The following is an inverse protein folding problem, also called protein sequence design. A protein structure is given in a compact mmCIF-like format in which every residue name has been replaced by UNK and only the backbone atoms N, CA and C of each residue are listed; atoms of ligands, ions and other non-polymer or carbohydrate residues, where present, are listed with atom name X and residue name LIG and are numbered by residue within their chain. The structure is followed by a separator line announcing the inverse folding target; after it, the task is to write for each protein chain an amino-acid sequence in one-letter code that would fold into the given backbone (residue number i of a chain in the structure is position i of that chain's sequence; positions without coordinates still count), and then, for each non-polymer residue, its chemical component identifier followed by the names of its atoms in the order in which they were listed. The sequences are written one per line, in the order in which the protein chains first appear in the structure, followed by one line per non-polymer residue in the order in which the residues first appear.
data_IF_001358731776
#
_entry.id   IF_001358731776
#
_cell.length_a   1.000
_cell.length_b   1.000
_cell.length_c   1.000
_cell.angle_alpha   90.00
_cell.angle_beta   90.00
_cell.angle_gamma   90.00
#
_symmetry.space_group_name_H-M   'P 1'
#
loop_
_entity.id
_entity.type
_entity.pdbx_description
1 polymer ?
#
# COMPACT_ATOMS: atom_id res chain seq x y z
N UNK A 1 1.70 -16.78 -30.14
CA UNK A 1 1.91 -18.02 -28.85
C UNK A 1 1.77 -16.83 -27.69
N UNK A 2 0.75 -17.85 -26.52
CA UNK A 2 0.83 -17.42 -24.92
C UNK A 2 1.66 -17.05 -24.37
N UNK A 3 1.67 -16.20 -23.32
CA UNK A 3 3.03 -15.94 -22.61
C UNK A 3 2.09 -16.48 -21.21
N UNK A 4 3.05 -17.36 -20.74
CA UNK A 4 2.38 -18.56 -19.23
C UNK A 4 3.09 -17.15 -17.90
N UNK A 5 2.01 -16.93 -17.61
CA UNK A 5 2.54 -16.23 -16.22
C UNK A 5 2.76 -16.73 -15.20
N UNK A 6 3.57 -17.43 -14.59
CA UNK A 6 3.68 -18.15 -12.63
C UNK A 6 3.77 -16.97 -11.91
N UNK A 7 2.72 -16.60 -11.04
CA UNK A 7 2.13 -15.48 -10.44
C UNK A 7 2.36 -15.97 -8.58
N UNK A 8 3.12 -15.35 -7.76
CA UNK A 8 3.31 -16.22 -5.96
C UNK A 8 1.72 -15.34 -5.89
N UNK A 9 0.55 -16.22 -6.09
CA UNK A 9 -0.31 -15.48 -5.15
C UNK A 9 -0.46 -15.77 -3.57
N UNK A 10 0.32 -15.96 -3.03
CA UNK A 10 0.34 -16.40 -1.55
C UNK A 10 -0.16 -15.03 -0.73
N UNK A 11 0.10 -13.76 -1.05
CA UNK A 11 -0.55 -12.15 -0.18
C UNK A 11 -2.08 -12.27 -0.53
N UNK A 12 -2.63 -12.98 -1.42
CA UNK A 12 -3.90 -12.97 -1.44
C UNK A 12 -4.82 -14.08 -0.82
N UNK A 13 -4.02 -14.51 0.27
CA UNK A 13 -4.15 -15.66 1.81
C UNK A 13 -4.85 -15.03 3.03
N UNK A 14 -4.14 -13.85 3.05
CA UNK A 14 -4.11 -12.79 3.86
C UNK A 14 -5.33 -11.96 3.58
N UNK A 15 -5.91 -11.53 5.14
CA UNK A 15 -6.38 -9.95 4.88
C UNK A 15 -5.79 -9.23 3.84
N UNK A 16 -6.98 -8.41 2.63
CA UNK A 16 -6.54 -7.25 1.93
C UNK A 16 -5.41 -6.14 2.65
N UNK A 17 -4.41 -6.49 2.07
CA UNK A 17 -3.15 -4.99 2.46
C UNK A 17 -2.97 -4.26 1.19
N UNK A 18 -2.13 -3.26 1.08
CA UNK A 18 -2.12 -3.13 -0.30
C UNK A 18 -0.83 -3.30 -1.61
N UNK A 19 -0.36 -4.63 -0.70
CA UNK A 19 0.52 -5.95 -1.16
C UNK A 19 -0.64 -6.51 -2.06
N UNK A 20 -1.86 -7.41 -1.26
CA UNK A 20 -2.74 -8.15 -1.59
C UNK A 20 -3.68 -6.88 -2.79
N UNK A 21 -4.25 -6.14 -2.66
CA UNK A 21 -4.62 -5.29 -3.58
C UNK A 21 -3.66 -4.76 -4.63
N UNK A 22 -2.52 -4.63 -4.80
CA UNK A 22 -1.53 -5.00 -6.08
C UNK A 22 -1.78 -6.19 -7.10
N UNK A 23 -1.92 -7.39 -6.20
CA UNK A 23 -1.58 -9.12 -6.44
C UNK A 23 -3.11 -8.85 -7.25
N UNK A 24 -4.10 -8.63 -6.46
CA UNK A 24 -5.56 -8.31 -7.04
C UNK A 24 -5.78 -8.04 -8.27
N UNK A 25 -5.98 -6.30 -8.26
CA UNK A 25 -6.27 -5.77 -9.58
C UNK A 25 -5.02 -5.66 -10.43
N UNK A 26 -3.46 -6.16 -10.28
CA UNK A 26 -2.96 -6.58 -11.33
C UNK A 26 -3.55 -7.71 -12.13
N UNK A 27 -3.45 -8.71 -11.52
CA UNK A 27 -3.82 -10.31 -12.32
C UNK A 27 -5.28 -10.07 -12.50
N UNK A 28 -6.28 -9.33 -11.88
CA UNK A 28 -7.41 -9.47 -12.93
C UNK A 28 -7.47 -8.22 -13.75
N UNK A 29 -6.49 -7.33 -14.41
CA UNK A 29 -6.42 -6.64 -15.44
C UNK A 29 -5.64 -7.87 -16.45
N UNK A 30 -4.70 -8.18 -16.35
CA UNK A 30 -4.00 -9.30 -16.80
C UNK A 30 -4.46 -10.45 -17.55
N UNK A 31 -5.38 -11.24 -16.71
CA UNK A 31 -6.35 -12.32 -17.37
C UNK A 31 -7.29 -11.05 -18.50
N UNK A 32 -7.46 -10.23 -18.67
CA UNK A 32 -8.14 -9.56 -19.74
C UNK A 32 -7.67 -9.28 -20.71
N UNK A 33 -5.95 -9.70 -20.56
CA UNK A 33 -5.55 -9.17 -22.05
C UNK A 33 -5.38 -10.42 -22.48
N UNK A 34 -5.57 -10.55 -23.46
CA UNK A 34 -5.54 -11.83 -24.81
C UNK A 34 -3.53 -12.26 -24.89
N UNK A 35 -3.62 -13.30 -25.02
CA UNK A 35 -2.42 -13.84 -25.12
C UNK A 35 -1.38 -13.79 -23.67
N UNK A 36 -2.04 -13.89 -22.62
CA UNK A 36 -1.74 -14.28 -21.24
C UNK A 36 -2.40 -15.30 -20.13
N UNK A 37 -1.63 -16.30 -19.96
CA UNK A 37 -1.92 -17.77 -19.16
C UNK A 37 -1.81 -17.26 -17.98
N UNK A 38 -2.50 -16.62 -17.12
CA UNK A 38 -1.41 -16.87 -15.95
C UNK A 38 -2.38 -18.11 -15.09
N UNK A 39 -0.64 -18.75 -13.94
CA UNK A 39 -1.08 -19.90 -13.48
C UNK A 39 -0.38 -19.12 -11.94
N UNK A 40 -1.93 -19.54 -10.65
CA UNK A 40 -1.38 -18.95 -9.28
C UNK A 40 -1.04 -19.79 -8.78
N UNK A 41 0.15 -19.55 -7.71
CA UNK A 41 0.81 -20.44 -6.93
C UNK A 41 0.77 -19.75 -5.01
N UNK A 42 -0.76 -20.45 -4.71
CA UNK A 42 -0.82 -20.18 -3.32
C UNK A 42 -0.09 -20.55 -2.46
N UNK A 43 0.90 -20.65 -2.20
CA UNK A 43 2.04 -20.91 -1.22
C UNK A 43 2.21 -22.61 -0.56
N UNK A 44 1.58 -23.15 -2.05
CA UNK A 44 1.87 -24.50 -2.20
C UNK A 44 0.84 -25.58 -2.85
N UNK A 45 -0.32 -24.45 -3.39
CA UNK A 45 -1.13 -25.29 -4.33
C UNK A 45 -1.18 -24.20 -5.65
N UNK A 46 -1.20 -24.52 -6.69
CA UNK A 46 -1.37 -24.32 -7.97
C UNK A 46 -2.73 -23.99 -7.97
N UNK A 47 -3.16 -22.89 -8.77
CA UNK A 47 -4.52 -22.90 -9.43
C UNK A 47 -4.29 -21.79 -10.69
N UNK A 48 -5.39 -21.89 -11.37
CA UNK A 48 -5.52 -21.27 -12.98
C UNK A 48 -6.67 -20.32 -12.34
N UNK A 49 -7.22 -20.54 -11.23
CA UNK A 49 -7.76 -19.27 -11.02
C UNK A 49 -8.16 -18.56 -9.65
N UNK A 50 -8.39 -17.45 -10.25
CA UNK A 50 -7.78 -15.67 -8.73
C UNK A 50 -8.60 -16.06 -8.04
N UNK A 51 -8.00 -15.99 -7.03
CA UNK A 51 -8.86 -15.88 -5.75
C UNK A 51 -8.96 -14.26 -5.25
N UNK A 52 -10.55 -13.97 -5.16
CA UNK A 52 -10.78 -12.32 -5.26
C UNK A 52 -10.99 -12.32 -3.55
N UNK A 53 -11.44 -13.54 -2.78
CA UNK A 53 -11.05 -13.12 -1.55
C UNK A 53 -10.60 -14.19 -0.60
N UNK A 54 -10.24 -13.55 0.80
CA UNK A 54 -9.20 -14.50 1.13
C UNK A 54 -10.12 -15.93 1.96
N UNK A 55 -9.57 -16.89 2.23
CA UNK A 55 -10.37 -18.15 2.69
C UNK A 55 -11.01 -17.85 4.27
N UNK A 56 -12.27 -18.23 4.82
CA UNK A 56 -12.38 -17.73 5.48
C UNK A 56 -12.10 -18.84 6.93
N UNK A 57 -11.61 -19.96 6.26
CA UNK A 57 -10.65 -20.63 7.24
C UNK A 57 -9.25 -20.85 7.66
N UNK A 58 -8.91 -19.78 7.30
CA UNK A 58 -7.05 -19.93 7.84
C UNK A 58 -6.85 -19.73 9.15
N UNK A 59 -7.98 -19.47 9.91
CA UNK A 59 -7.65 -19.07 11.02
C UNK A 59 -7.05 -20.18 12.19
N UNK A 60 -7.27 -20.88 12.36
CA UNK A 60 -7.07 -22.47 13.57
C UNK A 60 -5.40 -23.08 13.07
N UNK A 61 -4.63 -23.01 11.80
CA UNK A 61 -3.19 -22.98 12.17
C UNK A 61 -2.36 -21.96 12.79
N UNK A 62 -2.80 -20.79 12.64
CA UNK A 62 -1.82 -19.56 12.67
C UNK A 62 -1.58 -19.55 13.90
N UNK A 63 -1.69 -20.41 15.42
CA UNK A 63 -1.37 -20.35 16.84
C UNK A 63 -0.36 -21.55 16.72
N UNK A 64 -0.45 -22.54 15.96
CA UNK A 64 0.63 -23.73 16.44
C UNK A 64 2.12 -23.32 15.46
N UNK A 65 2.05 -22.54 14.40
CA UNK A 65 3.26 -21.99 13.90
C UNK A 65 3.89 -20.55 14.38
N UNK A 66 2.81 -20.05 14.99
CA UNK A 66 3.38 -18.69 15.80
C UNK A 66 4.57 -19.24 16.66
N UNK A 67 4.39 -20.50 17.65
CA UNK A 67 5.57 -21.15 18.81
C UNK A 67 6.78 -21.35 18.55
N UNK A 68 6.24 -21.97 17.09
CA UNK A 68 7.91 -22.56 16.39
C UNK A 68 8.35 -21.51 15.66
N UNK A 69 8.42 -20.25 14.99
CA UNK A 69 9.12 -19.05 14.57
C UNK A 69 9.27 -18.70 15.48
N UNK A 70 9.14 -18.05 16.90
CA UNK A 70 9.31 -17.56 17.69
C UNK A 70 11.22 -17.40 17.65
N UNK A 71 11.36 -19.04 18.27
CA UNK A 71 12.36 -19.33 19.04
C UNK A 71 13.84 -19.17 17.42
N UNK A 72 13.36 -19.35 16.11
CA UNK A 72 14.47 -19.39 15.49
C UNK A 72 13.81 -19.10 14.33
N UNK A 73 13.67 -17.79 13.95
CA UNK A 73 12.75 -17.44 13.01
C UNK A 73 13.62 -17.16 11.71
N UNK A 74 14.59 -17.29 11.39
CA UNK A 74 15.45 -17.12 10.28
C UNK A 74 15.58 -18.67 9.48
N UNK A 75 15.72 -19.73 10.59
CA UNK A 75 16.22 -20.78 9.76
C UNK A 75 14.97 -21.77 9.29
N UNK A 76 13.28 -21.31 10.43
CA UNK A 76 12.07 -21.87 10.27
C UNK A 76 11.67 -20.76 9.02
N UNK A 77 11.54 -19.46 8.41
CA UNK A 77 11.49 -18.75 7.38
C UNK A 77 12.46 -19.44 6.01
N UNK A 78 13.68 -19.86 6.75
CA UNK A 78 14.50 -20.57 5.03
C UNK A 78 13.81 -21.76 4.75
N UNK A 79 13.45 -22.70 5.69
CA UNK A 79 12.99 -23.47 4.97
C UNK A 79 11.77 -23.62 4.58
N UNK A 80 10.73 -22.63 5.41
CA UNK A 80 9.61 -22.59 4.30
C UNK A 80 10.01 -22.11 2.80
N UNK A 81 10.92 -21.03 2.81
CA UNK A 81 11.41 -20.47 1.53
C UNK A 81 11.40 -21.52 0.32
N UNK A 82 12.54 -22.33 1.37
CA UNK A 82 12.74 -24.02 0.36
C UNK A 82 11.86 -24.93 -0.04
N UNK A 83 11.34 -24.68 0.80
CA UNK A 83 10.10 -25.85 0.39
C UNK A 83 9.10 -25.58 -0.17
N UNK A 84 8.53 -24.27 -0.44
CA UNK A 84 7.29 -23.48 -1.04
C UNK A 84 7.91 -23.66 -2.35
N UNK A 85 9.52 -23.02 -2.47
CA UNK A 85 9.83 -22.83 -4.15
C UNK A 85 10.32 -23.65 -4.69
N UNK A 86 10.64 -25.82 -3.90
CA UNK A 86 10.47 -26.60 -4.62
C UNK A 86 9.23 -27.21 -5.14
N UNK A 87 7.96 -26.94 -4.66
CA UNK A 87 6.63 -27.25 -4.95
C UNK A 87 5.84 -26.05 -6.23
N UNK A 88 6.83 -24.64 -5.89
CA UNK A 88 6.87 -23.67 -7.06
C UNK A 88 7.12 -24.70 -8.43
N UNK A 89 9.04 -25.04 -8.13
CA UNK A 89 9.01 -24.85 -9.05
C UNK A 89 8.60 -26.46 -9.68
N UNK A 90 7.64 -27.61 -9.02
CA UNK A 90 6.91 -29.10 -9.42
C UNK A 90 5.87 -28.92 -10.24
N UNK A 91 5.50 -27.14 -10.04
CA UNK A 91 4.17 -27.04 -10.96
C UNK A 91 4.71 -26.46 -12.05
N UNK A 92 5.80 -25.88 -12.88
CA UNK A 92 6.20 -25.27 -13.87
C UNK A 92 5.95 -26.74 -15.10
N UNK A 93 4.87 -25.80 -15.93
CA UNK A 93 4.55 -27.15 -17.16
C UNK A 93 5.66 -26.81 -18.34
N UNK A 94 5.77 -25.71 -18.24
CA UNK A 94 6.25 -25.33 -19.68
C UNK A 94 7.42 -24.13 -19.50
N UNK A 95 8.32 -23.95 -20.58
CA UNK A 95 9.84 -22.81 -20.18
C UNK A 95 9.36 -22.06 -21.27
N UNK A 96 9.08 -22.58 -22.28
CA UNK A 96 8.63 -21.85 -23.68
C UNK A 96 7.74 -20.62 -23.56
N UNK A 97 8.31 -19.42 -23.83
CA UNK A 97 7.35 -18.24 -23.49
C UNK A 97 6.81 -18.18 -21.77
N UNK A 98 7.36 -18.41 -20.88
CA UNK A 98 7.10 -18.10 -19.52
C UNK A 98 8.19 -17.70 -18.91
N UNK A 99 7.22 -16.63 -17.50
CA UNK A 99 8.08 -15.96 -16.93
C UNK A 99 7.08 -16.01 -15.47
N UNK A 100 8.27 -16.26 -14.42
CA UNK A 100 8.02 -15.88 -12.85
C UNK A 100 7.67 -14.74 -12.59
N UNK A 101 6.54 -13.81 -12.25
CA UNK A 101 6.76 -13.14 -11.40
C UNK A 101 6.33 -13.43 -9.67
N UNK A 102 7.64 -13.02 -9.11
CA UNK A 102 7.16 -12.76 -7.49
C UNK A 102 6.80 -11.28 -6.92
N UNK A 103 5.24 -10.90 -6.29
CA UNK A 103 5.03 -9.84 -6.52
C UNK A 103 5.28 -9.07 -5.06
N UNK A 104 6.20 -9.91 -4.39
CA UNK A 104 6.88 -9.63 -2.79
C UNK A 104 7.71 -9.50 -2.39
N UNK A 105 8.75 -8.77 -3.29
CA UNK A 105 9.95 -8.65 -2.48
C UNK A 105 11.26 -10.00 -2.83
N UNK A 106 10.84 -11.76 -2.53
CA UNK A 106 11.38 -12.18 -2.10
C UNK A 106 11.15 -14.06 -3.23
N UNK A 107 12.04 -13.77 -4.28
CA UNK A 107 11.48 -14.47 -5.51
C UNK A 107 11.96 -15.72 -5.26
N UNK A 108 11.48 -17.00 -5.45
CA UNK A 108 12.15 -17.92 -5.50
C UNK A 108 13.12 -18.35 -6.40
N UNK A 109 13.68 -19.87 -6.49
CA UNK A 109 15.29 -20.05 -7.40
C UNK A 109 14.18 -20.86 -8.63
N UNK A 110 14.00 -20.02 -9.40
CA UNK A 110 13.32 -21.15 -10.20
C UNK A 110 14.14 -21.08 -11.85
N UNK A 111 14.23 -21.62 -12.79
CA UNK A 111 14.92 -21.79 -14.18
C UNK A 111 13.82 -20.45 -15.26
N UNK A 112 12.90 -20.33 -14.77
CA UNK A 112 12.21 -19.10 -16.09
C UNK A 112 12.54 -17.62 -15.15
N UNK A 113 12.94 -16.88 -16.28
CA UNK A 113 12.95 -15.46 -16.46
C UNK A 113 12.07 -14.93 -15.52
N UNK A 114 12.72 -13.84 -14.32
CA UNK A 114 11.97 -13.89 -12.91
C UNK A 114 11.69 -12.21 -12.83
N UNK A 115 10.48 -11.69 -12.51
CA UNK A 115 10.31 -10.75 -12.28
C UNK A 115 10.28 -10.45 -10.86
N UNK A 116 10.81 -9.28 -10.21
CA UNK A 116 10.23 -9.14 -8.82
C UNK A 116 9.92 -7.88 -8.56
N UNK A 117 8.74 -7.74 -7.95
CA UNK A 117 8.17 -6.03 -7.44
C UNK A 117 8.65 -6.26 -6.21
N UNK A 118 9.22 -4.84 -5.70
CA UNK A 118 9.95 -4.08 -4.50
C UNK A 118 9.42 -3.23 -4.31
N UNK A 119 8.16 -2.97 -3.83
CA UNK A 119 7.18 -1.66 -3.49
C UNK A 119 7.77 -1.02 -2.66
N UNK A 120 8.90 -0.88 -1.58
CA UNK A 120 9.46 0.09 -0.50
C UNK A 120 10.82 -0.69 0.19
N UNK A 121 12.00 0.50 0.25
CA UNK A 121 12.83 -0.22 1.11
C UNK A 121 12.87 0.46 2.13
N UNK A 122 11.77 0.28 2.61
CA UNK A 122 11.63 0.86 4.24
C UNK A 122 12.23 0.02 5.44
N UNK A 123 12.11 -1.48 5.23
CA UNK A 123 13.39 -1.89 6.09
C UNK A 123 14.31 -1.75 6.02
N UNK A 124 15.57 -1.08 4.94
CA UNK A 124 16.58 -0.45 5.11
C UNK A 124 16.43 0.84 5.21
N UNK A 125 15.21 1.91 5.07
CA UNK A 125 15.86 3.06 5.35
C UNK A 125 15.27 3.61 6.49
N UNK A 126 14.16 3.02 6.88
CA UNK A 126 13.78 3.34 8.29
C UNK A 126 13.77 1.95 9.18
N UNK A 127 14.76 1.13 9.59
CA UNK A 127 14.84 -0.18 9.90
C UNK A 127 13.75 -0.31 11.47
N UNK A 128 14.18 0.82 12.41
CA UNK A 128 13.45 1.03 13.41
C UNK A 128 12.04 1.26 13.51
N UNK A 129 11.39 1.67 12.69
CA UNK A 129 9.76 1.43 12.35
C UNK A 129 9.57 0.06 12.30
N UNK A 130 10.17 -0.86 11.76
CA UNK A 130 9.67 -2.02 12.22
C UNK A 130 10.51 -3.24 13.12
N UNK A 131 9.74 -4.22 13.38
CA UNK A 131 9.81 -5.71 13.99
C UNK A 131 11.39 -6.10 13.47
N UNK A 132 12.30 -6.02 14.62
CA UNK A 132 13.86 -6.53 14.59
C UNK A 132 14.07 -7.72 13.62
N UNK A 133 13.50 -8.55 13.93
CA UNK A 133 13.67 -9.74 13.25
C UNK A 133 12.91 -10.06 11.70
N UNK A 134 12.17 -9.12 11.15
CA UNK A 134 11.64 -9.09 10.04
C UNK A 134 13.10 -8.10 9.31
N UNK A 135 13.30 -6.97 9.83
CA UNK A 135 14.64 -6.31 9.80
C UNK A 135 15.95 -7.04 9.27
N UNK A 136 16.42 -8.07 9.73
CA UNK A 136 17.32 -9.65 10.15
C UNK A 136 17.32 -10.25 8.53
N UNK A 137 16.27 -10.08 8.63
CA UNK A 137 15.94 -11.27 7.82
C UNK A 137 15.74 -10.92 5.98
N UNK A 138 14.79 -9.85 6.15
CA UNK A 138 14.96 -8.82 4.85
C UNK A 138 16.08 -8.79 4.70
N UNK A 139 16.89 -7.68 4.95
CA UNK A 139 18.34 -7.04 5.03
C UNK A 139 19.00 -7.68 4.26
N UNK A 140 19.10 -9.33 4.95
CA UNK A 140 20.45 -10.42 4.25
C UNK A 140 19.48 -10.93 3.36
N UNK A 141 18.35 -11.27 2.82
CA UNK A 141 17.80 -11.96 1.54
C UNK A 141 17.28 -10.56 0.22
N UNK A 142 16.55 -9.73 -0.05
CA UNK A 142 16.64 -8.57 -0.54
C UNK A 142 17.16 -8.31 -1.70
N UNK A 143 18.66 -8.01 -1.10
CA UNK A 143 19.71 -8.24 -1.98
C UNK A 143 20.11 -9.23 -2.84
N UNK A 144 19.81 -10.37 -2.57
CA UNK A 144 19.71 -11.73 -3.40
C UNK A 144 18.94 -11.77 -3.95
N UNK A 145 17.43 -11.69 -3.40
CA UNK A 145 16.42 -11.77 -4.85
C UNK A 145 16.64 -10.88 -5.94
N UNK A 146 16.88 -9.61 -5.40
CA UNK A 146 17.05 -8.42 -6.76
C UNK A 146 18.10 -8.82 -7.73
N UNK A 147 19.24 -9.05 -7.16
CA UNK A 147 20.02 -9.69 -8.19
C UNK A 147 19.92 -10.59 -8.71
N UNK A 148 19.28 -11.52 -8.24
CA UNK A 148 18.70 -12.68 -9.14
C UNK A 148 17.53 -12.67 -10.46
N UNK A 149 16.67 -11.56 -10.11
CA UNK A 149 15.48 -10.81 -11.01
C UNK A 149 16.28 -10.79 -12.15
N UNK A 150 16.06 -11.01 -13.53
CA UNK A 150 16.27 -10.68 -14.46
C UNK A 150 15.24 -8.89 -14.67
N UNK A 151 13.91 -8.18 -14.25
CA UNK A 151 14.03 -7.15 -13.96
C UNK A 151 13.40 -7.27 -12.67
N UNK A 152 12.95 -5.90 -11.84
CA UNK A 152 12.80 -5.46 -10.85
C UNK A 152 11.46 -4.36 -11.17
N UNK A 153 10.48 -4.59 -10.69
CA UNK A 153 9.77 -3.66 -10.62
C UNK A 153 9.58 -2.79 -9.39
N UNK A 154 9.34 -1.51 -9.83
CA UNK A 154 8.80 -0.17 -8.78
C UNK A 154 7.83 0.40 -8.81
N UNK A 155 7.18 0.69 -7.40
CA UNK A 155 5.53 1.12 -7.70
C UNK A 155 5.54 2.74 -8.21
N UNK A 156 6.79 3.10 -8.14
CA UNK A 156 7.25 4.68 -8.45
C UNK A 156 8.77 4.96 -8.95
N UNK A 157 9.06 6.00 -9.81
CA UNK A 157 10.62 6.73 -9.90
C UNK A 157 11.15 6.88 -8.92
N UNK A 158 10.16 7.09 -7.83
CA UNK A 158 11.68 7.67 -6.47
C UNK A 158 11.81 6.29 -6.20
N UNK A 159 11.25 5.04 -6.00
CA UNK A 159 11.56 3.77 -5.33
C UNK A 159 12.68 3.14 -6.79
N UNK A 160 12.32 3.13 -7.62
CA UNK A 160 12.90 2.98 -8.91
C UNK A 160 14.54 3.29 -8.19
N UNK A 161 14.55 4.94 -8.38
CA UNK A 161 16.14 5.14 -8.05
C UNK A 161 16.61 5.12 -6.96
N UNK A 162 16.04 4.75 -5.80
CA UNK A 162 16.79 4.46 -4.85
C UNK A 162 17.04 2.55 -4.68
N UNK A 163 16.37 1.48 -5.50
CA UNK A 163 17.12 0.59 -5.96
C UNK A 163 17.93 0.15 -6.85
N UNK A 164 18.10 1.03 -7.46
CA UNK A 164 19.34 1.60 -8.82
C UNK A 164 20.49 1.93 -8.08
N UNK A 165 20.57 2.78 -7.08
CA UNK A 165 21.31 3.59 -6.23
C UNK A 165 21.56 2.31 -4.89
N UNK A 166 21.09 2.17 -4.08
CA UNK A 166 21.20 0.98 -3.38
C UNK A 166 22.00 -0.06 -3.73
N UNK A 167 21.22 -0.83 -4.64
CA UNK A 167 21.80 -2.39 -5.52
C UNK A 167 23.06 -2.41 -6.53
N UNK A 168 22.94 -0.89 -6.85
CA UNK A 168 24.20 -0.66 -8.00
C UNK A 168 24.11 -1.87 -9.31
N UNK A 169 22.56 -1.46 -9.67
CA UNK A 169 21.88 -1.91 -11.18
C UNK A 169 22.19 -1.02 -12.03
N UNK A 170 22.43 -1.61 -13.37
CA UNK A 170 21.95 -0.73 -14.61
C UNK A 170 20.38 -0.52 -14.66
N UNK A 171 20.45 0.97 -14.88
CA UNK A 171 19.01 1.61 -15.19
C UNK A 171 17.96 0.25 -16.19
N UNK A 172 18.32 -0.29 -16.79
CA UNK A 172 17.44 -1.33 -17.61
C UNK A 172 16.78 -2.40 -16.59
N UNK A 173 17.61 -2.39 -15.93
CA UNK A 173 17.05 -3.57 -14.95
C UNK A 173 15.72 -3.42 -13.98
N UNK A 174 15.57 -2.47 -13.76
CA UNK A 174 14.79 -1.66 -12.67
C UNK A 174 13.59 -1.00 -13.48
N UNK A 175 12.68 -1.42 -13.75
CA UNK A 175 11.40 -0.51 -14.37
C UNK A 175 10.24 -0.13 -13.21
N UNK A 176 10.34 1.61 -12.95
CA UNK A 176 8.76 2.12 -12.65
C UNK A 176 7.54 1.56 -13.22
N UNK A 177 6.36 1.01 -12.64
CA UNK A 177 5.72 0.79 -12.92
C UNK A 177 4.20 1.18 -12.05
N UNK A 178 3.83 2.35 -12.24
CA UNK A 178 2.72 3.34 -11.20
C UNK A 178 1.01 2.11 -11.25
N UNK A 179 1.16 2.34 -9.90
CA UNK A 179 0.03 1.50 -9.40
C UNK A 179 -1.42 2.58 -9.58
N UNK A 180 -2.45 2.24 -9.50
CA UNK A 180 -3.93 3.23 -9.35
C UNK A 180 -4.90 3.02 -7.69
N UNK A 181 -5.56 3.65 -8.12
CA UNK A 181 -6.51 3.17 -7.00
C UNK A 181 -7.64 1.74 -7.67
N UNK A 182 -8.39 1.45 -6.49
CA UNK A 182 -9.26 0.09 -6.82
C UNK A 182 -10.13 0.70 -7.66
N UNK A 183 -10.83 -0.24 -7.88
CA UNK A 183 -12.54 0.42 -9.12
C UNK A 183 -13.33 0.70 -8.41
N UNK A 184 -13.41 0.96 -7.16
CA UNK A 184 -14.69 1.01 -6.29
C UNK A 184 -14.25 2.07 -5.33
N UNK A 185 -12.71 3.35 -5.91
CA UNK A 185 -12.59 4.01 -5.19
C UNK A 185 -13.26 5.23 -6.18
N UNK A 186 -14.23 5.80 -6.00
CA UNK A 186 -14.61 7.18 -6.56
C UNK A 186 -15.51 8.10 -6.19
N UNK A 187 -15.58 9.75 -6.48
CA UNK A 187 -16.62 10.17 -5.37
C UNK A 187 -18.08 9.47 -5.13
N UNK A 188 -18.30 9.31 -4.16
CA UNK A 188 -19.39 8.91 -3.30
C UNK A 188 -21.07 10.41 -3.76
N UNK A 189 -21.59 9.86 -4.37
CA UNK A 189 -22.87 11.03 -4.22
C UNK A 189 -23.71 11.80 -2.49
N UNK A 190 -23.61 13.33 -2.65
CA UNK A 190 -23.95 13.57 -1.34
C UNK A 190 -25.22 13.03 -0.53
N UNK A 191 -26.25 12.64 -1.23
CA UNK A 191 -27.58 11.74 -1.04
C UNK A 191 -27.38 10.45 -0.22
N UNK A 192 -25.87 9.84 -0.55
CA UNK A 192 -25.35 8.67 -0.04
C UNK A 192 -24.57 8.93 1.20
N UNK A 193 -23.66 9.76 1.20
CA UNK A 193 -22.91 9.78 2.51
C UNK A 193 -23.95 9.81 3.99
N UNK A 194 -24.78 9.96 4.46
CA UNK A 194 -25.09 10.07 5.05
C UNK A 194 -25.34 8.58 5.59
N UNK A 195 -25.92 7.73 4.89
CA UNK A 195 -26.49 6.62 5.40
C UNK A 195 -24.81 5.69 5.45
N UNK A 196 -23.68 5.79 4.86
CA UNK A 196 -22.90 5.18 4.72
C UNK A 196 -21.86 5.89 5.81
N UNK A 197 -21.97 7.28 6.44
CA UNK A 197 -21.12 7.79 7.46
C UNK A 197 -22.04 6.90 8.91
N UNK A 198 -23.27 6.79 9.00
CA UNK A 198 -23.99 6.66 10.22
C UNK A 198 -23.38 5.54 11.02
N UNK A 199 -22.60 4.20 10.28
CA UNK A 199 -22.42 3.65 10.97
C UNK A 199 -20.80 3.88 11.84
N UNK A 200 -20.01 5.08 11.57
CA UNK A 200 -19.66 5.52 12.40
C UNK A 200 -19.56 7.04 13.17
N UNK A 201 -20.83 7.32 13.41
CA UNK A 201 -21.10 8.23 13.99
C UNK A 201 -20.32 9.69 13.41
N UNK A 202 -20.65 10.15 12.01
CA UNK A 202 -19.74 10.89 11.26
C UNK A 202 -20.87 11.58 9.89
N UNK A 203 -19.95 12.84 9.97
CA UNK A 203 -20.61 13.30 9.14
C UNK A 203 -19.81 14.18 8.15
N UNK A 204 -21.12 14.30 6.86
CA UNK A 204 -20.12 15.05 5.53
C UNK A 204 -19.37 16.12 5.52
N UNK A 205 -18.01 16.35 5.02
CA UNK A 205 -17.28 17.51 5.62
C UNK A 205 -16.99 17.92 7.25
N UNK A 206 -17.41 17.53 8.24
CA UNK A 206 -17.21 17.31 9.55
C UNK A 206 -15.89 16.34 10.35
N UNK A 207 -15.30 16.37 9.71
CA UNK A 207 -13.60 15.62 9.89
C UNK A 207 -12.61 15.28 9.21
N UNK A 208 -11.48 15.35 9.97
CA UNK A 208 -10.42 15.26 9.36
C UNK A 208 -9.84 13.87 9.42
N UNK A 209 -9.33 13.37 7.86
CA UNK A 209 -9.42 11.89 7.89
C UNK A 209 -7.57 10.50 7.99
N UNK A 210 -7.40 10.31 8.33
CA UNK A 210 -6.44 9.30 8.12
C UNK A 210 -6.38 7.78 7.77
N UNK A 211 -5.63 7.60 7.06
CA UNK A 211 -6.25 5.93 6.89
C UNK A 211 -4.89 4.93 6.52
N UNK A 212 -5.03 3.97 6.94
CA UNK A 212 -3.77 3.18 7.26
C UNK A 212 -3.15 2.04 7.95
N UNK A 213 -2.56 0.89 8.40
CA UNK A 213 -2.66 0.91 8.98
C UNK A 213 -1.27 1.37 10.15
N UNK A 214 -1.60 1.08 11.53
CA UNK A 214 -1.25 2.24 12.53
C UNK A 214 0.73 1.85 12.55
N UNK A 215 1.56 2.19 12.46
CA UNK A 215 2.68 2.05 12.43
C UNK A 215 3.41 3.18 12.29
N UNK A 216 4.75 3.15 12.90
CA UNK A 216 5.44 4.74 12.99
C UNK A 216 5.92 5.37 11.66
N UNK A 217 5.90 4.99 11.03
CA UNK A 217 6.53 5.00 9.34
C UNK A 217 4.98 5.63 9.01
N UNK A 218 4.33 5.50 9.30
CA UNK A 218 3.32 6.54 8.78
C UNK A 218 2.51 7.92 9.75
N UNK A 219 3.78 8.33 10.48
CA UNK A 219 3.60 9.57 11.58
C UNK A 219 2.54 10.33 12.02
N UNK A 220 1.65 9.61 12.58
CA UNK A 220 0.48 9.76 13.29
C UNK A 220 1.05 10.39 14.47
N UNK A 221 1.92 10.46 15.13
CA UNK A 221 2.33 11.56 16.47
C UNK A 221 2.54 12.74 15.64
N UNK A 222 3.12 12.94 14.78
CA UNK A 222 3.49 14.14 13.58
C UNK A 222 1.78 14.89 13.43
N UNK A 223 0.76 14.15 13.05
CA UNK A 223 -0.31 14.19 12.54
C UNK A 223 -1.34 14.66 13.63
N UNK A 224 -0.98 13.84 15.30
CA UNK A 224 -1.99 14.41 16.02
C UNK A 224 -1.29 16.01 17.07
N UNK A 225 0.34 15.78 16.79
CA UNK A 225 0.64 17.13 17.53
C UNK A 225 0.19 18.29 16.72
N UNK A 226 0.02 18.37 15.39
CA UNK A 226 -0.58 19.42 14.90
C UNK A 226 -1.93 19.34 14.85
N UNK A 227 -2.97 18.52 14.66
CA UNK A 227 -3.96 18.31 14.88
C UNK A 227 -4.23 19.15 16.77
N UNK A 228 -3.88 18.83 17.34
CA UNK A 228 -3.68 19.64 18.48
C UNK A 228 -3.86 21.24 18.89
N UNK A 229 -2.89 21.45 17.95
CA UNK A 229 -2.67 22.77 17.70
C UNK A 229 -3.63 23.57 17.39
N UNK A 230 -4.63 23.37 16.64
CA UNK A 230 -5.71 23.98 15.93
C UNK A 230 -6.75 24.42 17.51
N UNK A 231 -7.01 25.55 16.60
CA UNK A 231 -8.44 26.00 17.56
C UNK A 231 -9.01 25.07 18.77
N UNK A 232 -9.60 25.26 19.65
CA UNK A 232 -10.49 24.16 20.66
C UNK A 232 -11.67 24.09 20.05
N UNK A 233 -12.59 25.33 19.58
CA UNK A 233 -13.68 25.29 18.64
C UNK A 233 -13.56 24.09 17.49
N UNK A 234 -12.69 24.34 16.91
CA UNK A 234 -12.69 23.76 15.40
C UNK A 234 -12.30 22.13 16.12
N UNK A 235 -11.53 21.94 16.96
CA UNK A 235 -11.16 20.23 17.55
C UNK A 235 -12.27 19.97 17.81
N UNK A 236 -13.56 20.40 18.45
CA UNK A 236 -14.68 20.10 18.87
C UNK A 236 -15.77 19.59 17.65
N UNK A 237 -15.60 20.46 16.92
CA UNK A 237 -16.53 20.35 15.63
C UNK A 237 -16.03 19.25 14.74
N UNK A 238 -14.97 19.29 14.35
CA UNK A 238 -14.09 18.42 13.03
C UNK A 238 -13.10 17.32 13.84
N UNK A 239 -13.52 16.42 14.02
CA UNK A 239 -12.51 15.34 14.73
C UNK A 239 -11.32 14.87 13.79
N UNK A 240 -10.07 14.22 14.31
CA UNK A 240 -9.37 13.70 13.68
C UNK A 240 -10.13 12.14 13.50
N UNK A 241 -10.32 11.71 12.62
CA UNK A 241 -10.94 9.96 12.45
C UNK A 241 -9.23 9.56 12.26
N UNK A 242 -9.08 8.37 12.64
CA UNK A 242 -8.00 7.60 12.16
C UNK A 242 -8.73 5.95 11.68
N UNK A 243 -8.66 5.53 10.44
CA UNK A 243 -9.14 4.62 10.25
C UNK A 243 -8.02 3.57 9.75
N UNK A 244 -7.89 2.00 10.24
CA UNK A 244 -6.86 1.45 10.48
C UNK A 244 -6.39 0.38 11.24
N UNK A 245 -5.85 -1.01 10.86
CA UNK A 245 -5.94 -2.11 11.99
C UNK A 245 -4.62 -1.55 12.82
N UNK A 246 -4.64 -1.93 14.17
CA UNK A 246 -3.45 -1.70 14.93
C UNK A 246 -2.25 -2.89 14.35
N UNK A 247 -1.11 -1.71 14.07
CA UNK A 247 0.35 -2.04 13.81
C UNK A 247 1.24 -2.68 14.82
N UNK A 248 2.40 -1.93 14.67
CA UNK A 248 3.29 -2.55 16.33
C UNK A 248 4.06 -1.05 16.73
N UNK A 249 4.48 -1.30 17.33
CA UNK A 249 5.33 0.19 18.19
C UNK A 249 4.24 1.34 18.34
N UNK A 250 2.83 1.04 18.79
CA UNK A 250 2.01 2.27 19.41
C UNK A 250 2.09 2.54 20.49
N UNK A 251 2.50 2.42 21.44
CA UNK A 251 1.97 2.59 22.82
C UNK A 251 2.29 4.02 22.98
N UNK A 252 3.23 4.83 22.72
CA UNK A 252 3.47 6.30 22.14
C UNK A 252 2.44 6.70 22.14
N UNK A 253 1.73 6.36 20.62
CA UNK A 253 0.66 6.64 20.17
C UNK A 253 -0.54 7.17 21.31
N UNK A 254 -0.80 5.42 22.10
CA UNK A 254 -1.99 5.69 22.60
C UNK A 254 -1.80 6.55 24.03
N UNK A 255 -0.64 7.24 24.21
CA UNK A 255 -0.68 7.87 25.24
C UNK A 255 -0.80 9.29 25.03
N UNK A 256 0.03 9.89 23.71
CA UNK A 256 -0.71 11.14 23.03
C UNK A 256 -1.86 11.53 22.71
N UNK A 257 -2.81 10.19 22.43
CA UNK A 257 -4.08 10.87 21.59
C UNK A 257 -5.21 10.52 23.02
N UNK A 258 -5.04 9.86 24.50
CA UNK A 258 -5.78 9.27 25.45
C UNK A 258 -6.44 10.93 25.75
N UNK A 259 -6.03 11.95 26.23
CA UNK A 259 -6.85 13.08 26.55
C UNK A 259 -7.81 13.62 25.46
N UNK A 260 -7.58 13.45 23.88
CA UNK A 260 -7.72 13.96 22.93
C UNK A 260 -9.27 13.11 22.73
N UNK A 261 -9.22 11.28 22.73
CA UNK A 261 -10.27 10.25 22.85
C UNK A 261 -11.30 11.21 23.85
N UNK A 262 -10.52 11.19 24.78
CA UNK A 262 -12.03 11.61 26.09
C UNK A 262 -12.55 12.56 26.02
N UNK A 263 -12.31 13.54 25.26
CA UNK A 263 -12.85 14.74 24.96
C UNK A 263 -13.60 14.65 23.54
N UNK A 264 -13.39 13.16 22.68
CA UNK A 264 -14.31 13.27 21.34
C UNK A 264 -13.92 13.71 20.43
N UNK A 265 -12.10 14.42 20.59
CA UNK A 265 -12.15 15.21 19.30
C UNK A 265 -10.98 14.42 18.67
N UNK A 266 -10.67 12.80 18.83
CA UNK A 266 -10.12 12.05 17.97
C UNK A 266 -11.04 10.41 17.95
N UNK A 267 -11.05 10.51 16.98
CA UNK A 267 -11.75 8.54 16.88
C UNK A 267 -10.87 8.08 16.03
N UNK A 268 -11.04 6.73 16.38
CA UNK A 268 -10.26 5.60 15.77
C UNK A 268 -11.72 4.56 15.87
N UNK A 269 -11.41 4.36 14.41
CA UNK A 269 -12.30 3.32 14.00
C UNK A 269 -12.10 1.91 13.98
N UNK A 270 -10.56 1.79 13.97
CA UNK A 270 -9.75 -0.03 13.36
C UNK A 270 -10.01 0.02 12.19
N UNK A 271 -9.83 -1.27 12.31
CA UNK A 271 -10.06 -1.95 10.91
C UNK A 271 -12.01 -1.57 10.25
N UNK A 272 -11.72 -0.64 9.13
CA UNK A 272 -12.55 -0.58 8.31
C UNK A 272 -12.27 -1.48 6.90
N UNK A 273 -13.83 -1.66 6.56
CA UNK A 273 -13.79 -3.04 5.37
C UNK A 273 -13.38 -1.95 4.27
N UNK A 274 -12.79 -2.38 3.31
CA UNK A 274 -12.86 -1.74 1.61
C UNK A 274 -14.22 -0.67 1.00
N UNK A 275 -15.20 -1.47 1.18
CA UNK A 275 -16.19 -1.01 0.81
C UNK A 275 -17.03 0.25 1.67
N UNK A 276 -16.24 0.81 2.60
CA UNK A 276 -17.10 1.66 3.18
C UNK A 276 -15.73 2.72 3.27
N UNK A 277 -14.69 2.76 2.75
CA UNK A 277 -13.34 2.91 2.62
C UNK A 277 -14.08 4.81 1.15
N UNK A 278 -14.45 4.69 0.39
CA UNK A 278 -14.97 5.51 -0.47
C UNK A 278 -15.81 6.60 0.17
N UNK A 279 -16.82 6.25 0.99
CA UNK A 279 -17.92 6.89 1.85
C UNK A 279 -16.89 7.75 2.78
N UNK A 280 -15.99 7.08 3.68
CA UNK A 280 -15.36 7.98 4.28
C UNK A 280 -13.87 8.80 3.77
N UNK A 281 -13.73 8.58 2.69
CA UNK A 281 -13.19 10.14 1.99
C UNK A 281 -13.92 10.74 1.09
N UNK A 282 -14.72 10.36 0.98
CA UNK A 282 -15.40 11.77 -0.23
C UNK A 282 -16.43 12.27 1.19
N UNK A 283 -16.53 12.01 2.21
CA UNK A 283 -17.32 12.78 3.48
C UNK A 283 -15.96 13.61 3.96
N UNK A 284 -14.97 12.88 3.74
CA UNK A 284 -13.65 13.95 4.70
C UNK A 284 -13.59 15.15 4.35
N UNK A 285 -13.34 15.98 5.32
CA UNK A 285 -13.27 17.92 5.19
C UNK A 285 -11.58 17.82 4.41
N UNK A 286 -11.12 17.11 5.20
CA UNK A 286 -9.28 17.21 4.95
C UNK A 286 -8.71 15.65 4.95
N UNK A 287 -8.18 14.72 3.81
CA UNK A 287 -7.26 13.71 4.00
C UNK A 287 -5.92 14.46 4.06
N UNK A 288 -5.03 13.48 6.05
CA UNK A 288 -3.99 13.68 6.02
C UNK A 288 -3.17 12.71 6.04
N UNK A 289 -1.82 12.74 5.42
CA UNK A 289 -1.01 11.75 5.26
C UNK A 289 0.53 11.86 5.17
N UNK A 290 0.96 12.10 6.76
CA UNK A 290 2.46 12.82 7.11
C UNK A 290 3.53 11.50 6.61
N UNK A 291 3.17 10.73 5.92
CA UNK A 291 4.05 9.07 6.37
C UNK A 291 5.61 10.18 6.19
N UNK A 292 6.42 9.34 6.59
CA UNK A 292 7.72 9.67 6.91
C UNK A 292 8.36 8.92 5.47
N UNK A 293 7.85 7.91 5.14
CA UNK A 293 8.50 7.08 4.27
C UNK A 293 7.04 6.46 3.24
N UNK A 294 7.19 6.14 1.71
CA UNK A 294 6.38 5.38 1.37
C UNK A 294 6.92 4.84 0.18
N UNK A 295 6.67 3.25 -0.57
CA UNK A 295 7.02 2.96 -2.01
C UNK A 295 5.98 4.08 -2.72
N UNK A 296 4.59 4.19 -3.08
CA UNK A 296 3.96 4.56 -3.60
C UNK A 296 2.93 5.80 -3.20
N UNK A 297 1.41 5.21 -2.15
CA UNK A 297 0.83 6.24 -1.64
C UNK A 297 -0.61 5.91 -1.69
N UNK A 298 -1.02 4.41 -2.05
CA UNK A 298 -1.88 4.45 -2.65
C UNK A 298 -3.35 5.17 -1.57
N UNK A 299 -3.27 5.09 -0.50
CA UNK A 299 -4.59 6.40 0.49
C UNK A 299 -4.30 7.09 -0.10
N UNK A 300 -3.65 8.20 -0.28
CA UNK A 300 -3.29 9.69 -0.66
C UNK A 300 -4.27 9.66 -2.31
N UNK A 301 -3.71 8.88 -2.98
CA UNK A 301 -4.54 8.41 -4.69
C UNK A 301 -6.03 8.18 -4.04
N UNK A 302 -6.38 7.13 -3.51
CA UNK A 302 -7.81 6.62 -3.04
C UNK A 302 -8.72 7.56 -2.64
N UNK A 303 -8.09 8.80 -1.92
CA UNK A 303 -8.59 10.15 -1.31
C UNK A 303 -8.91 10.81 -2.61
N UNK A 304 -7.65 11.12 -3.37
CA UNK A 304 -8.44 11.93 -4.34
C UNK A 304 -9.30 11.48 -5.08
N UNK A 305 -9.06 10.19 -5.52
CA UNK A 305 -10.16 9.67 -6.55
C UNK A 305 -11.50 9.92 -5.89
N UNK A 306 -11.11 9.53 -4.49
CA UNK A 306 -12.91 10.20 -4.04
C UNK A 306 -13.57 11.48 -3.94
N UNK A 307 -12.16 12.63 -4.17
CA UNK A 307 -12.48 13.83 -4.08
C UNK A 307 -12.41 14.21 -2.59
N UNK A 308 -11.33 13.70 -2.10
CA UNK A 308 -11.30 14.61 -0.37
C UNK A 308 -9.85 15.26 -0.81
N UNK A 309 -9.49 16.21 -0.36
CA UNK A 309 -8.63 17.25 -0.28
C UNK A 309 -7.13 16.63 0.45
N UNK A 310 -6.38 16.97 0.22
CA UNK A 310 -5.02 15.89 0.86
C UNK A 310 -4.32 17.10 1.02
N UNK A 311 -3.41 16.65 2.37
CA UNK A 311 -1.94 16.86 2.82
C UNK A 311 -1.43 15.76 3.02
N UNK A 312 -0.23 15.46 2.55
CA UNK A 312 0.91 14.83 2.32
C UNK A 312 1.99 15.37 2.91
N UNK A 313 3.06 14.59 2.77
CA UNK A 313 4.31 14.77 3.26
C UNK A 313 4.84 15.11 1.77
N UNK A 314 5.97 15.88 1.87
CA UNK A 314 7.07 15.68 0.70
C UNK A 314 8.56 14.63 0.75
N UNK A 315 7.91 13.58 1.21
CA UNK A 315 9.06 12.56 0.90
C UNK A 315 8.91 11.94 0.09
N UNK A 316 9.78 10.63 -0.34
CA UNK A 316 9.67 9.47 -1.47
C UNK A 316 8.35 9.81 -2.27
N UNK A 317 7.86 8.52 -2.10
CA UNK A 317 6.92 9.04 -3.94
C UNK A 317 5.92 9.65 -3.42
N UNK A 318 5.36 10.42 -2.01
CA UNK A 318 4.45 11.00 -2.39
C UNK A 318 4.25 12.58 -3.03
N UNK A 319 5.30 13.20 -3.76
CA UNK A 319 5.01 14.60 -4.18
C UNK A 319 5.15 13.95 -5.53
N UNK A 320 5.06 12.86 -5.77
CA UNK A 320 5.33 11.99 -7.26
C UNK A 320 3.94 11.31 -7.29
N UNK A 321 3.14 11.05 -6.70
CA UNK A 321 1.81 10.33 -7.06
C UNK A 321 0.99 11.70 -6.40
N UNK A 322 0.78 12.76 -5.75
CA UNK A 322 0.11 13.71 -5.42
C UNK A 322 0.13 14.99 -6.65
N UNK A 323 1.46 15.32 -6.91
CA UNK A 323 2.01 16.70 -7.49
C UNK A 323 1.66 17.78 -6.73
N UNK A 324 1.02 18.36 -7.93
CA UNK A 324 0.46 19.72 -7.36
C UNK A 324 -1.28 20.06 -6.75
N UNK A 325 -1.82 18.63 -6.53
CA UNK A 325 -3.09 18.39 -6.61
C UNK A 325 -3.35 18.41 -5.46
N UNK A 326 -2.42 18.30 -4.01
CA UNK A 326 -2.44 18.42 -2.84
C UNK A 326 -1.95 19.64 -2.13
N UNK A 327 -1.61 19.60 -0.31
CA UNK A 327 -0.76 20.50 0.09
C UNK A 327 0.69 19.60 0.20
N UNK A 328 1.76 19.79 0.17
CA UNK A 328 3.05 19.31 0.62
C UNK A 328 3.81 19.81 1.88
N UNK A 329 3.80 19.07 3.01
CA UNK A 329 4.39 19.64 4.16
C UNK A 329 6.08 18.64 4.68
N UNK A 330 6.49 19.45 5.33
CA UNK A 330 8.07 18.48 5.53
C UNK A 330 6.96 17.78 6.53
N UNK A 331 7.05 16.07 7.03
CA UNK A 331 6.86 15.29 7.78
C UNK A 331 7.13 15.58 9.02
N UNK A 332 8.37 16.19 9.23
CA UNK A 332 8.41 16.26 10.37
C UNK A 332 7.80 18.07 11.14
N UNK A 333 7.73 18.81 10.25
CA UNK A 333 6.89 20.21 10.65
C UNK A 333 5.51 20.43 11.23
N UNK A 334 5.59 19.81 12.27
CA UNK A 334 4.45 20.37 13.18
C UNK A 334 2.95 20.92 13.21
N UNK A 335 4.03 22.40 12.80
CA UNK A 335 3.89 23.90 13.11
C UNK A 335 3.15 24.00 10.97
N UNK A 336 4.06 23.88 10.31
CA UNK A 336 3.61 23.89 8.82
C UNK A 336 1.89 22.74 8.52
N UNK A 337 2.41 21.60 9.44
CA UNK A 337 1.12 20.83 8.94
C UNK A 337 0.25 21.43 9.72
N UNK A 338 -0.37 21.56 10.89
CA UNK A 338 -1.24 22.41 11.39
C UNK A 338 -1.74 23.54 10.89
N UNK A 339 -1.03 24.48 10.29
CA UNK A 339 -1.13 25.71 9.54
C UNK A 339 -1.90 25.29 8.39
N UNK A 340 -1.15 24.46 7.47
CA UNK A 340 -1.84 23.32 5.94
C UNK A 340 -3.32 22.70 6.78
N UNK A 341 -3.57 22.14 7.79
CA UNK A 341 -5.08 22.01 8.15
C UNK A 341 -5.98 22.67 8.29
N UNK A 342 -5.36 23.99 9.04
CA UNK A 342 -5.97 25.00 9.51
C UNK A 342 -6.83 25.41 7.78
N UNK A 343 -5.36 26.02 7.61
CA UNK A 343 -6.19 26.44 5.92
C UNK A 343 -7.14 25.69 5.15
N UNK A 344 -7.32 24.47 5.11
CA UNK A 344 -7.97 24.01 4.15
C UNK A 344 -9.44 23.14 5.23
N UNK A 345 -9.04 23.22 6.27
CA UNK A 345 -10.71 23.31 7.32
C UNK A 345 -11.53 24.52 7.12
N UNK A 346 -10.80 25.88 6.70
CA UNK A 346 -10.92 27.17 6.40
C UNK A 346 -11.76 27.46 5.38
N UNK A 347 -11.19 27.19 4.35
CA UNK A 347 -11.13 27.76 2.92
C UNK A 347 -11.79 26.76 1.77
N UNK A 348 -12.91 27.19 1.81
CA UNK A 348 -13.88 26.45 0.89
C UNK A 348 -13.37 26.52 -0.50
N UNK A 349 -12.57 27.60 -0.97
CA UNK A 349 -12.80 27.75 -2.73
C UNK A 349 -11.32 26.90 -2.84
N UNK A 350 -10.41 26.92 -1.75
CA UNK A 350 -8.97 26.29 -1.81
C UNK A 350 -9.17 24.53 -1.95
N UNK A 351 -10.52 23.95 -1.00
CA UNK A 351 -10.59 23.04 -0.67
C UNK A 351 -11.39 22.26 -2.19
N UNK A 352 -12.42 22.92 -2.84
CA UNK A 352 -13.05 22.87 -4.05
C UNK A 352 -12.15 22.69 -5.49
N UNK A 353 -10.88 23.63 -5.01
CA UNK A 353 -9.79 23.67 -6.03
C UNK A 353 -8.83 22.16 -6.32
N UNK A 354 -8.49 22.03 -4.78
CA UNK A 354 -7.81 20.50 -4.43
C UNK A 354 -8.36 19.49 -5.14
N UNK A 355 -9.68 19.44 -4.55
CA UNK A 355 -10.54 18.35 -4.87
C UNK A 355 -11.13 18.39 -6.33
N UNK A 356 -11.26 19.05 -6.89
CA UNK A 356 -10.85 18.52 -8.79
C UNK A 356 -9.97 18.51 -9.13
N UNK A 357 -8.93 19.08 -8.55
CA UNK A 357 -7.08 18.76 -9.03
C UNK A 357 -7.07 17.09 -8.60
N UNK A 358 -7.27 17.02 -7.59
CA UNK A 358 -7.03 15.70 -6.83
C UNK A 358 -7.66 14.80 -7.65
N UNK A 359 -9.16 14.74 -8.13
CA UNK A 359 -9.92 13.94 -9.27
C UNK A 359 -9.43 13.51 -10.79
N UNK A 360 -9.16 14.47 -10.86
CA UNK A 360 -8.14 14.94 -12.50
C UNK A 360 -6.72 14.47 -12.44
N UNK A 361 -6.11 14.46 -11.25
CA UNK A 361 -4.61 13.77 -11.30
C UNK A 361 -5.33 12.14 -10.80
N UNK A 362 -6.20 11.27 -10.36
CA UNK A 362 -6.21 10.31 -10.42
C UNK A 362 -6.26 9.74 -11.35
N UNK A 363 -6.91 10.14 -12.48
CA UNK A 363 -7.47 9.59 -13.41
C UNK A 363 -6.21 9.09 -14.79
N UNK A 364 -4.91 10.17 -13.97
CA UNK A 364 -3.62 9.41 -14.40
C UNK A 364 -2.80 8.57 -14.14
N UNK A 365 -3.69 7.55 -13.46
CA UNK A 365 -3.11 6.37 -12.75
C UNK A 365 -4.49 5.06 -13.13
N UNK A 366 -4.08 3.91 -13.64
CA UNK A 366 -4.93 3.06 -14.01
C UNK A 366 -3.94 1.92 -13.57
N UNK A 367 -4.91 1.14 -13.36
CA UNK A 367 -4.21 -0.75 -13.13
C UNK A 367 -4.67 -1.35 -14.45
N UNK A 368 -5.19 -0.91 -15.81
CA UNK A 368 -4.56 -1.79 -17.10
C UNK A 368 -3.54 -1.35 -17.64
N UNK A 369 -3.46 0.06 -17.39
CA UNK A 369 -1.88 0.57 -17.90
C UNK A 369 -0.74 0.13 -16.86
N UNK A 370 -0.92 -0.33 -15.60
CA UNK A 370 -0.32 -1.21 -14.66
C UNK A 370 0.08 -2.46 -15.39
N UNK A 371 -0.83 -2.89 -15.81
CA UNK A 371 -0.72 -4.29 -16.38
C UNK A 371 -0.02 -4.58 -17.76
N UNK A 372 -0.44 -3.29 -18.36
CA UNK A 372 -0.12 -3.11 -20.19
C UNK A 372 1.42 -3.03 -19.84
N UNK A 373 2.11 -2.19 -18.77
CA UNK A 373 3.60 -2.15 -18.74
C UNK A 373 4.08 -3.24 -17.77
N UNK A 374 3.42 -3.89 -16.84
CA UNK A 374 4.05 -4.75 -16.24
C UNK A 374 4.09 -6.16 -17.59
N UNK A 375 3.23 -6.15 -18.53
CA UNK A 375 3.56 -7.17 -19.64
C UNK A 375 4.61 -6.94 -20.44
N UNK A 376 4.81 -5.67 -20.44
CA UNK A 376 5.81 -5.22 -21.26
C UNK A 376 7.12 -5.68 -20.83
N UNK A 377 7.80 -5.92 -19.05
CA UNK A 377 8.46 -5.87 -18.59
C UNK A 377 8.54 -7.33 -18.48
N UNK A 378 7.24 -8.41 -18.93
CA UNK A 378 7.50 -9.79 -18.37
C UNK A 378 7.77 -10.31 -20.19
N UNK A 379 7.59 -9.42 -21.46
CA UNK A 379 7.95 -10.04 -22.89
C UNK A 379 9.24 -9.50 -22.99
N UNK A 380 9.86 -8.47 -22.22
CA UNK A 380 11.24 -8.05 -22.65
C UNK A 380 12.43 -9.39 -21.96
N UNK A 381 11.61 -9.37 -20.86
CA UNK A 381 12.54 -10.52 -19.93
C UNK A 381 12.62 -12.01 -20.83
N UNK A 382 11.29 -12.61 -21.38
CA UNK A 382 11.40 -13.53 -22.15
C UNK A 382 11.85 -13.75 -23.26
N UNK A 383 11.61 -12.60 -24.26
CA UNK A 383 12.58 -12.37 -25.61
C UNK A 383 14.15 -12.15 -25.42
N UNK A 384 14.90 -11.38 -24.30
CA UNK A 384 16.32 -10.96 -23.94
C UNK A 384 17.02 -11.83 -23.58
#
# INVERSE_FOLDING_TARGET
MSLNVYFNAAPLLSPKTGIGQYCLNLMSELENISGVDPHYFYGGVWSDELLRQAPTSVSATKKFKRTVAQVIPDLAYGLQQRWRGRHFCKGIASTASAVYHEPNFLAFNTPLPTVVTVHDLSILRYPETHPRDRVSFMTRRLGESIRRADCVISDSEYGRQEILAEYNLPPERVVSVLLAAGSGFSPVAAEQLPALLAPFDLQSGQYVLSVGTLEPRKNLTTAIKAYARLPEAIRQEIPFVIAGMKGWRTDGLDREVAALIEKGQIRRLGYVPDEALPGLYSGARVFVYPSLYEGFGLPPLEAMACGAPVIVSNRSSLPEVVGDAGLQVDALDVDGLAEAMNRLIGDDVLRASLRQRGMERAKGFSWRRCAEETLAVYRKVVTG
#
